data_IF_415819062603
#
_entry.id   IF_415819062603
#
_cell.length_a   1.000
_cell.length_b   1.000
_cell.length_c   1.000
_cell.angle_alpha   90.00
_cell.angle_beta   90.00
_cell.angle_gamma   90.00
#
_symmetry.space_group_name_H-M   'P 1'
#
loop_
_entity.id
_entity.type
_entity.pdbx_description
1 polymer ?
#
# COMPACT_ATOMS: atom_id res chain seq x y z
N UNK A 1 -21.76 22.25 -10.99
CA UNK A 1 -22.49 22.78 -9.26
C UNK A 1 -21.67 21.63 -8.25
N UNK A 2 -21.18 22.16 -7.55
CA UNK A 2 -20.30 21.13 -6.38
C UNK A 2 -20.92 20.20 -6.10
N UNK A 3 -19.96 18.65 -5.71
CA UNK A 3 -20.71 17.70 -5.13
C UNK A 3 -20.91 18.33 -3.79
N UNK A 4 -22.29 17.26 -3.29
CA UNK A 4 -22.50 17.22 -2.07
C UNK A 4 -22.51 15.96 -1.39
N UNK A 5 -22.31 15.42 -0.27
CA UNK A 5 -22.40 14.42 0.51
C UNK A 5 -23.65 13.61 0.38
N UNK A 6 -24.74 14.16 0.64
CA UNK A 6 -25.66 13.53 0.00
C UNK A 6 -25.92 12.54 -1.36
N UNK A 7 -25.66 13.43 -2.57
CA UNK A 7 -25.60 13.23 -3.56
C UNK A 7 -24.56 11.75 -4.32
N UNK A 8 -23.15 11.84 -3.32
CA UNK A 8 -22.43 10.30 -3.24
C UNK A 8 -22.63 9.88 -2.76
N UNK A 9 -23.79 9.47 -0.93
CA UNK A 9 -24.07 8.45 -0.45
C UNK A 9 -25.27 7.76 -1.33
N UNK A 10 -25.99 8.52 -1.97
CA UNK A 10 -27.26 8.59 -2.61
C UNK A 10 -27.16 7.73 -3.74
N UNK A 11 -25.82 7.89 -4.72
CA UNK A 11 -25.03 7.05 -6.07
C UNK A 11 -25.41 5.97 -5.98
N UNK A 12 -26.46 5.38 -6.57
CA UNK A 12 -26.35 4.28 -6.92
C UNK A 12 -25.80 3.50 -8.26
N UNK A 13 -25.32 2.54 -8.49
CA UNK A 13 -24.94 1.81 -10.10
C UNK A 13 -25.93 2.63 -11.02
N UNK A 14 -25.70 2.08 -12.28
CA UNK A 14 -26.46 2.12 -12.85
C UNK A 14 -27.38 0.93 -13.14
N UNK A 15 -28.52 0.98 -13.49
CA UNK A 15 -29.39 0.33 -13.68
C UNK A 15 -30.33 0.10 -14.60
N UNK A 16 -30.24 -1.11 -15.49
CA UNK A 16 -30.58 -0.85 -17.05
C UNK A 16 -32.61 -1.15 -16.23
N UNK A 17 -33.24 -0.63 -17.37
CA UNK A 17 -34.80 -0.79 -17.26
C UNK A 17 -35.40 -2.07 -17.26
N UNK A 18 -34.31 -2.98 -17.87
CA UNK A 18 -34.68 -4.44 -17.43
C UNK A 18 -34.04 -5.32 -15.95
N UNK A 19 -33.79 -4.45 -14.92
CA UNK A 19 -33.60 -4.96 -13.35
C UNK A 19 -32.22 -5.27 -13.40
N UNK A 20 -31.37 -5.18 -14.75
CA UNK A 20 -29.86 -5.51 -14.53
C UNK A 20 -28.85 -4.53 -14.26
N UNK A 21 -27.95 -4.78 -13.75
CA UNK A 21 -26.84 -3.93 -13.29
C UNK A 21 -25.77 -3.41 -14.48
N UNK A 22 -25.63 -2.38 -14.89
CA UNK A 22 -25.33 -1.87 -16.37
C UNK A 22 -23.62 -2.38 -15.30
N UNK A 23 -22.60 -3.14 -16.58
CA UNK A 23 -21.24 -2.71 -16.41
C UNK A 23 -20.80 -1.77 -16.41
N UNK A 24 -21.24 -0.59 -16.81
CA UNK A 24 -20.74 0.82 -17.20
C UNK A 24 -20.54 1.35 -16.14
N UNK A 25 -19.46 1.89 -15.78
CA UNK A 25 -19.26 2.77 -14.15
C UNK A 25 -18.89 4.13 -15.03
N UNK A 26 -20.07 4.93 -13.94
CA UNK A 26 -20.18 6.66 -14.17
C UNK A 26 -19.76 7.39 -13.37
N UNK A 27 -19.34 8.93 -13.70
CA UNK A 27 -18.19 9.81 -12.90
C UNK A 27 -19.54 11.02 -12.44
N UNK A 28 -19.49 11.53 -11.04
CA UNK A 28 -19.69 12.63 -10.65
C UNK A 28 -18.71 13.54 -10.82
N UNK A 29 -18.78 14.73 -11.55
CA UNK A 29 -17.88 15.97 -11.27
C UNK A 29 -18.24 16.32 -10.24
N UNK A 30 -16.72 17.09 -9.34
CA UNK A 30 -16.97 17.95 -8.58
C UNK A 30 -16.21 19.60 -9.14
N UNK A 31 -14.96 19.32 -8.74
CA UNK A 31 -14.10 20.67 -9.18
C UNK A 31 -12.75 20.53 -9.37
N UNK A 32 -12.19 21.47 -10.19
CA UNK A 32 -10.70 21.21 -9.94
C UNK A 32 -10.18 20.22 -11.12
N UNK A 33 -11.19 19.74 -11.46
CA UNK A 33 -10.93 17.89 -12.24
C UNK A 33 -10.90 16.88 -11.42
N UNK A 34 -11.63 17.37 -9.92
CA UNK A 34 -12.08 16.49 -9.09
C UNK A 34 -13.25 15.79 -9.53
N UNK A 35 -13.40 14.17 -9.76
CA UNK A 35 -14.71 13.80 -9.81
C UNK A 35 -14.79 12.10 -8.67
N UNK A 36 -16.07 11.76 -8.53
CA UNK A 36 -16.32 10.38 -7.59
C UNK A 36 -16.55 9.23 -8.95
N UNK A 37 -16.04 8.14 -9.14
CA UNK A 37 -16.44 7.45 -10.26
C UNK A 37 -16.74 6.11 -9.12
N UNK A 38 -18.42 5.68 -9.66
CA UNK A 38 -19.01 4.74 -9.40
C UNK A 38 -19.10 3.52 -10.37
N UNK A 39 -18.67 2.41 -9.61
CA UNK A 39 -18.73 1.00 -9.87
C UNK A 39 -20.14 0.35 -10.16
N UNK A 40 -20.07 -0.62 -11.05
CA UNK A 40 -21.31 -1.59 -10.91
C UNK A 40 -21.39 -2.44 -9.77
N UNK A 41 -20.05 -2.85 -9.46
CA UNK A 41 -19.92 -3.46 -8.21
C UNK A 41 -20.45 -2.63 -6.99
N UNK A 42 -20.66 -1.19 -7.06
CA UNK A 42 -20.82 -0.29 -5.85
C UNK A 42 -20.05 0.40 -5.06
N UNK A 43 -18.83 -0.19 -5.61
CA UNK A 43 -17.40 0.56 -4.82
C UNK A 43 -17.56 2.34 -5.74
N UNK A 44 -17.11 3.29 -4.57
CA UNK A 44 -16.49 4.55 -4.81
C UNK A 44 -15.60 5.13 -4.79
N UNK A 45 -14.68 5.74 -5.74
CA UNK A 45 -14.06 5.87 -6.24
C UNK A 45 -13.16 7.45 -5.79
N UNK A 46 -12.43 8.16 -5.52
CA UNK A 46 -12.31 9.37 -5.65
C UNK A 46 -11.08 9.91 -6.74
N UNK A 47 -10.86 10.00 -7.53
CA UNK A 47 -10.30 10.51 -8.72
C UNK A 47 -9.85 11.78 -9.50
N UNK A 48 -9.02 12.38 -9.70
CA UNK A 48 -8.38 13.58 -10.16
C UNK A 48 -7.58 13.49 -11.70
N UNK A 49 -8.31 13.75 -12.39
CA UNK A 49 -7.65 14.32 -13.87
C UNK A 49 -6.97 15.55 -13.92
N UNK A 50 -5.49 15.57 -13.98
CA UNK A 50 -4.63 16.55 -14.72
C UNK A 50 -4.07 16.22 -15.65
N UNK A 51 -3.41 17.47 -15.89
CA UNK A 51 -2.37 17.43 -16.48
C UNK A 51 -0.95 18.23 -16.25
N UNK A 52 0.48 17.46 -16.53
CA UNK A 52 1.68 17.23 -16.00
C UNK A 52 2.10 17.07 -17.38
N UNK A 53 3.31 18.09 -17.66
CA UNK A 53 4.28 17.90 -18.61
C UNK A 53 3.31 18.06 -20.01
N UNK A 54 2.44 18.29 -20.57
CA UNK A 54 1.39 18.13 -22.17
C UNK A 54 0.81 16.69 -21.84
N UNK A 55 0.70 15.81 -21.14
CA UNK A 55 0.32 14.53 -21.21
C UNK A 55 -0.97 14.74 -19.67
N UNK A 56 -1.75 14.19 -20.18
CA UNK A 56 -3.09 13.74 -19.63
C UNK A 56 -2.79 12.51 -18.12
N UNK A 57 -3.03 12.98 -17.08
CA UNK A 57 -2.81 11.95 -16.02
C UNK A 57 -3.59 11.59 -15.07
N UNK A 58 -4.24 10.54 -14.86
CA UNK A 58 -5.30 10.32 -13.72
C UNK A 58 -4.94 9.96 -11.99
N UNK A 59 -5.33 10.60 -11.05
CA UNK A 59 -4.50 10.05 -9.47
C UNK A 59 -5.99 9.20 -8.38
N UNK A 60 -5.88 8.60 -8.20
CA UNK A 60 -6.75 7.84 -7.45
C UNK A 60 -6.47 8.60 -5.95
N UNK A 61 -7.55 9.41 -5.25
CA UNK A 61 -7.28 10.41 -3.65
C UNK A 61 -8.14 9.18 -2.71
N UNK A 62 -8.76 8.37 -3.30
CA UNK A 62 -9.36 7.04 -2.11
C UNK A 62 -10.13 6.33 -2.21
N UNK A 63 -10.71 6.03 -1.93
CA UNK A 63 -12.45 5.22 -1.73
C UNK A 63 -12.81 5.45 -0.77
N UNK A 64 -14.60 5.98 -0.79
CA UNK A 64 -15.50 6.60 0.27
C UNK A 64 -15.80 5.14 0.14
N UNK A 65 -16.17 4.79 1.82
CA UNK A 65 -16.61 6.02 2.56
C UNK A 65 -14.97 6.75 3.31
N UNK A 66 -13.90 5.86 3.16
CA UNK A 66 -13.04 5.74 4.45
C UNK A 66 -12.22 7.24 4.22
N UNK A 67 -12.06 7.83 2.69
CA UNK A 67 -12.06 8.96 2.32
C UNK A 67 -13.22 9.88 2.22
N UNK A 68 -13.83 11.01 3.13
CA UNK A 68 -14.83 11.68 2.94
C UNK A 68 -14.54 12.54 1.92
N UNK A 69 -15.95 13.54 1.46
CA UNK A 69 -15.56 14.43 0.24
C UNK A 69 -14.62 15.85 1.00
N UNK A 70 -14.70 16.39 1.95
CA UNK A 70 -13.67 16.98 2.50
C UNK A 70 -12.08 16.78 2.57
N UNK A 71 -11.95 15.53 2.73
CA UNK A 71 -10.25 15.15 2.36
C UNK A 71 -10.14 14.76 1.49
N UNK A 72 -10.70 14.36 0.16
CA UNK A 72 -10.96 14.27 -0.83
C UNK A 72 -10.30 15.76 -1.60
N UNK A 73 -11.23 16.76 -1.12
CA UNK A 73 -10.79 18.26 -1.70
C UNK A 73 -9.53 18.64 -1.01
N UNK A 74 -9.48 18.40 0.75
CA UNK A 74 -7.96 18.48 1.01
C UNK A 74 -7.47 17.91 0.32
N UNK A 75 -6.75 16.30 -0.01
CA UNK A 75 -6.20 16.02 -0.83
C UNK A 75 -5.83 16.89 -2.32
N UNK A 76 -6.93 16.91 -2.78
CA UNK A 76 -6.49 17.54 -4.15
C UNK A 76 -6.02 18.76 -4.51
N UNK A 77 -6.44 20.19 -3.20
CA UNK A 77 -5.88 21.19 -3.53
C UNK A 77 -4.18 20.92 -2.90
N UNK A 78 -3.49 19.75 -1.90
CA UNK A 78 -2.53 19.60 -1.92
C UNK A 78 -1.77 18.93 -2.98
N UNK A 79 -2.40 17.99 -3.96
CA UNK A 79 -1.67 17.61 -5.11
C UNK A 79 -1.55 18.68 -6.18
N UNK A 80 -2.79 19.44 -6.47
CA UNK A 80 -2.52 20.89 -6.74
C UNK A 80 -0.97 21.81 -7.18
N UNK A 81 -1.02 21.74 -5.54
CA UNK A 81 0.44 22.31 -5.13
C UNK A 81 1.51 21.78 -5.14
N UNK A 82 1.87 20.31 -5.40
CA UNK A 82 3.08 19.63 -5.98
C UNK A 82 2.55 19.52 -7.61
N UNK A 83 1.79 19.85 -8.10
CA UNK A 83 1.76 19.57 -9.59
C UNK A 83 2.41 21.18 -9.89
N UNK A 84 1.98 21.97 -9.32
CA UNK A 84 2.35 23.38 -9.82
C UNK A 84 3.82 23.64 -9.71
N UNK A 85 4.30 23.10 -7.83
CA UNK A 85 5.62 22.84 -7.88
C UNK A 85 6.71 21.92 -8.79
N UNK A 86 5.92 21.35 -10.02
CA UNK A 86 6.57 20.74 -11.06
C UNK A 86 6.57 19.23 -10.84
N UNK A 87 6.52 18.81 -9.38
CA UNK A 87 6.41 17.30 -8.97
C UNK A 87 4.98 16.61 -9.35
N UNK A 88 5.64 14.97 -9.91
CA UNK A 88 4.55 14.40 -10.03
C UNK A 88 4.32 13.53 -8.84
N UNK A 89 2.82 14.08 -8.69
CA UNK A 89 1.83 13.61 -7.52
C UNK A 89 1.70 11.78 -7.56
N UNK A 90 1.90 11.43 -8.65
CA UNK A 90 1.84 9.55 -9.39
C UNK A 90 2.69 9.02 -8.46
N UNK A 91 3.81 9.45 -8.48
CA UNK A 91 5.66 9.23 -8.64
C UNK A 91 5.78 8.94 -7.23
N UNK A 92 5.00 10.33 -6.28
CA UNK A 92 5.53 10.11 -4.80
C UNK A 92 4.39 9.25 -3.98
N UNK A 93 3.66 8.72 -4.53
CA UNK A 93 2.47 7.76 -3.98
C UNK A 93 3.21 6.39 -4.33
N UNK A 94 3.46 6.29 -5.50
CA UNK A 94 4.15 4.73 -6.09
C UNK A 94 5.31 4.60 -4.55
N UNK A 95 6.37 5.87 -4.24
CA UNK A 95 7.16 5.53 -3.80
C UNK A 95 7.08 5.38 -2.13
N UNK A 96 5.77 6.17 -1.49
CA UNK A 96 5.62 6.08 -0.04
C UNK A 96 5.14 4.30 -0.33
N UNK A 97 4.10 4.09 -0.96
CA UNK A 97 3.61 2.61 -0.91
C UNK A 97 4.64 1.64 -1.07
N UNK A 98 5.45 1.81 -1.93
CA UNK A 98 7.15 0.47 -1.84
C UNK A 98 7.63 0.98 -0.70
N UNK A 99 8.07 1.86 0.12
CA UNK A 99 8.14 2.08 1.26
C UNK A 99 7.86 1.61 2.75
N UNK A 100 6.57 1.70 2.44
CA UNK A 100 5.76 0.63 3.41
C UNK A 100 5.56 -0.29 2.65
N UNK A 101 5.59 -1.23 2.02
CA UNK A 101 5.60 -2.56 1.37
C UNK A 101 7.26 -2.95 2.14
N UNK A 102 8.17 -2.44 2.01
CA UNK A 102 9.54 -2.94 2.10
C UNK A 102 9.35 -3.17 3.68
N UNK A 103 8.88 -1.91 4.02
CA UNK A 103 8.95 -1.83 5.98
C UNK A 103 8.19 -3.16 6.33
N UNK A 104 7.19 -3.30 5.93
CA UNK A 104 6.40 -4.46 6.36
C UNK A 104 6.91 -5.63 6.01
N UNK A 105 7.51 -5.91 4.71
CA UNK A 105 8.40 -7.32 4.36
C UNK A 105 9.60 -7.21 5.33
N UNK A 106 10.29 -6.42 5.95
CA UNK A 106 11.53 -6.05 7.05
C UNK A 106 10.94 -7.14 8.15
N UNK A 107 9.58 -6.20 8.76
CA UNK A 107 8.90 -6.72 9.80
C UNK A 107 8.47 -7.90 10.09
N UNK A 108 7.98 -8.50 8.90
CA UNK A 108 7.10 -9.79 8.58
C UNK A 108 9.22 -10.70 8.86
N UNK A 109 9.77 -10.68 7.84
CA UNK A 109 11.03 -10.85 8.18
C UNK A 109 12.14 -11.09 9.53
N UNK A 110 11.95 -9.68 10.56
CA UNK A 110 12.21 -10.01 11.25
C UNK A 110 11.40 -10.72 12.48
N UNK A 111 10.12 -10.75 12.17
CA UNK A 111 9.45 -11.64 12.96
C UNK A 111 9.34 -13.13 13.23
N UNK A 112 10.33 -13.58 11.87
CA UNK A 112 10.19 -15.05 11.86
C UNK A 112 10.99 -15.57 12.48
N UNK A 113 11.91 -15.54 12.99
CA UNK A 113 12.64 -15.42 14.34
C UNK A 113 12.60 -14.86 15.54
N UNK A 114 12.36 -15.50 16.67
CA UNK A 114 12.06 -15.18 17.93
C UNK A 114 12.88 -16.17 18.50
N UNK A 115 14.09 -15.48 19.50
CA UNK A 115 14.74 -15.96 20.56
C UNK A 115 14.12 -15.17 22.08
N UNK A 116 13.68 -16.28 22.42
CA UNK A 116 12.60 -16.71 24.13
C UNK A 116 14.11 -16.30 24.91
N UNK A 117 13.51 -15.04 25.86
CA UNK A 117 14.57 -15.19 27.02
C UNK A 117 15.30 -15.85 27.87
N UNK A 118 14.77 -17.33 27.97
CA UNK A 118 14.96 -18.61 28.43
C UNK A 118 16.34 -19.40 27.34
N UNK A 119 16.34 -18.93 26.13
CA UNK A 119 17.05 -19.30 24.90
C UNK A 119 16.46 -20.07 24.32
N UNK A 120 15.25 -20.35 24.42
CA UNK A 120 14.00 -20.91 23.57
C UNK A 120 14.13 -20.42 22.01
N UNK A 121 14.41 -20.90 20.91
CA UNK A 121 14.19 -20.02 19.09
C UNK A 121 12.72 -20.62 18.66
N UNK A 122 12.28 -20.11 18.66
CA UNK A 122 10.94 -20.20 17.70
C UNK A 122 10.87 -19.66 15.90
N UNK A 123 10.59 -20.36 15.20
CA UNK A 123 10.75 -20.06 13.83
C UNK A 123 9.60 -20.08 13.29
N UNK A 124 8.59 -19.12 12.60
CA UNK A 124 7.40 -18.71 12.26
C UNK A 124 7.49 -19.36 10.70
N UNK A 125 7.13 -20.48 10.36
CA UNK A 125 7.43 -20.62 8.91
C UNK A 125 5.93 -20.40 8.10
N UNK A 126 5.82 -20.32 6.83
CA UNK A 126 4.43 -20.28 6.03
C UNK A 126 3.11 -20.75 6.63
N UNK A 127 3.65 -22.16 6.60
CA UNK A 127 2.42 -23.38 7.24
C UNK A 127 2.86 -23.57 8.76
N UNK A 128 4.31 -23.66 9.14
CA UNK A 128 4.88 -24.82 9.95
C UNK A 128 5.48 -23.41 11.52
N UNK A 129 5.04 -23.54 12.77
CA UNK A 129 5.90 -23.05 13.78
C UNK A 129 6.83 -23.81 13.94
N UNK A 130 8.16 -23.92 14.27
CA UNK A 130 9.05 -24.92 15.02
C UNK A 130 9.67 -24.13 16.33
N UNK A 131 9.73 -24.89 17.29
CA UNK A 131 9.69 -24.28 18.46
C UNK A 131 11.29 -25.01 19.11
N UNK A 132 12.35 -24.64 19.08
CA UNK A 132 13.29 -25.24 19.54
C UNK A 132 13.17 -24.86 20.85
N UNK A 133 13.65 -25.91 21.96
CA UNK A 133 14.11 -26.14 23.78
C UNK A 133 15.11 -25.19 23.62
N UNK A 134 15.64 -24.86 24.50
CA UNK A 134 17.16 -23.54 25.01
C UNK A 134 18.28 -24.96 24.51
N UNK A 135 17.97 -26.29 24.79
CA UNK A 135 19.17 -27.16 24.60
C UNK A 135 19.44 -27.68 22.74
N UNK A 136 18.09 -27.58 22.37
CA UNK A 136 17.98 -27.87 21.06
C UNK A 136 18.79 -26.53 20.17
N UNK A 137 18.63 -25.14 20.63
CA UNK A 137 19.01 -24.31 20.39
C UNK A 137 20.55 -24.08 20.42
N UNK A 138 21.07 -24.89 22.01
CA UNK A 138 22.31 -24.77 22.06
C UNK A 138 23.05 -25.76 21.07
N UNK A 139 22.34 -26.26 20.93
CA UNK A 139 23.08 -27.93 19.83
C UNK A 139 23.21 -27.39 18.15
N UNK A 140 22.46 -26.34 17.98
CA UNK A 140 21.95 -26.29 16.35
C UNK A 140 22.98 -24.81 16.43
N UNK A 141 23.48 -24.35 17.38
CA UNK A 141 24.41 -22.91 17.28
C UNK A 141 26.02 -24.06 17.58
N UNK A 142 26.30 -25.06 18.03
CA UNK A 142 27.37 -25.20 17.74
C UNK A 142 27.44 -25.94 16.18
N UNK A 143 26.38 -26.92 15.79
CA UNK A 143 26.47 -26.99 14.20
C UNK A 143 26.85 -25.84 13.39
N UNK A 144 26.00 -24.92 13.15
CA UNK A 144 26.39 -23.73 12.69
C UNK A 144 28.08 -23.36 12.75
N UNK A 145 28.86 -22.93 13.76
CA UNK A 145 29.84 -22.64 14.41
C UNK A 145 30.82 -23.61 13.67
N UNK A 146 30.62 -24.98 13.87
CA UNK A 146 31.13 -26.09 13.21
C UNK A 146 31.19 -25.93 11.41
N UNK A 147 30.08 -25.55 11.18
CA UNK A 147 30.09 -25.64 9.61
C UNK A 147 30.28 -23.93 8.79
N UNK A 148 31.02 -23.03 9.92
CA UNK A 148 30.97 -21.40 9.46
C UNK A 148 32.60 -21.72 8.53
N UNK A 149 32.27 -21.62 7.45
CA UNK A 149 33.62 -21.46 6.51
C UNK A 149 34.32 -20.17 7.03
N UNK A 150 36.05 -20.95 7.37
CA UNK A 150 36.75 -20.24 7.76
C UNK A 150 37.32 -19.19 6.67
N UNK A 151 36.83 -17.83 6.86
CA UNK A 151 37.24 -16.64 5.96
C UNK A 151 39.01 -17.11 5.79
N UNK A 152 39.19 -16.59 4.48
CA UNK A 152 40.89 -16.85 4.47
C UNK A 152 41.20 -14.95 5.38
N UNK A 153 42.21 -15.97 6.13
CA UNK A 153 43.10 -14.87 7.11
C UNK A 153 43.98 -13.76 5.71
N UNK A 154 43.79 -12.88 5.82
CA UNK A 154 44.36 -11.65 5.20
C UNK A 154 45.64 -11.91 5.02
N UNK A 155 46.40 -12.40 4.01
CA UNK A 155 47.76 -12.39 3.74
C UNK A 155 48.71 -11.20 4.24
N UNK A 156 49.21 -10.87 4.31
CA UNK A 156 49.97 -9.94 4.59
C UNK A 156 50.91 -9.42 3.35
N UNK A 157 50.19 -8.24 2.67
CA UNK A 157 51.10 -7.94 1.63
C UNK A 157 52.60 -7.62 1.92
N UNK A 158 53.47 -8.05 1.31
CA UNK A 158 54.76 -7.98 0.94
C UNK A 158 54.56 -7.15 -0.16
#
# INVERSE_FOLDING_TARGET
MPLTTKIIRNAKPLITPDGRKTQKCYRISDSKGMYIEIDPSGGKWWRLKYRFNGKEKRISLGVYPDVSLAMARKKRDAFRTLIRKGIDPSQRIKEEKAAQRAEETRQLAASRFKLESDGGLTLQLRNRCLALTPVETMELRSFLDATRPELPKEMPCL
#
